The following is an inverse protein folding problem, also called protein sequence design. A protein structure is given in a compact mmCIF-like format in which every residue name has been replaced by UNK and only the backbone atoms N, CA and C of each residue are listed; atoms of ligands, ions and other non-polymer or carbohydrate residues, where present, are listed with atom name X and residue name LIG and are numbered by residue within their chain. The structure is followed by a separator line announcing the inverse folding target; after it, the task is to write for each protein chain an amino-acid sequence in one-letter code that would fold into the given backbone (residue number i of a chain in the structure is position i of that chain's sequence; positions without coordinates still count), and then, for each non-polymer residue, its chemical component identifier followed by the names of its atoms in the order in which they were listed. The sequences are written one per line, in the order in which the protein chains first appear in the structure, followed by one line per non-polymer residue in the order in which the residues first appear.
data_IF_862487426392
#
_entry.id   IF_862487426392
#
_cell.length_a   1.000
_cell.length_b   1.000
_cell.length_c   1.000
_cell.angle_alpha   90.00
_cell.angle_beta   90.00
_cell.angle_gamma   90.00
#
_symmetry.space_group_name_H-M   'P 1'
#
loop_
_entity.id
_entity.type
_entity.pdbx_description
1 polymer ?
#
# COMPACT_ATOMS: atom_id res chain seq x y z
N UNK A 1 3.59 4.61 -16.18
CA UNK A 1 2.61 3.90 -16.72
C UNK A 1 1.51 4.50 -17.77
N UNK A 2 1.87 4.23 -18.88
CA UNK A 2 0.42 4.45 -19.54
C UNK A 2 -0.60 4.74 -19.48
N UNK A 3 -1.54 5.67 -19.19
CA UNK A 3 -3.21 5.58 -19.01
C UNK A 3 -3.66 4.95 -19.31
N UNK A 4 -3.36 4.28 -21.26
CA UNK A 4 -4.15 2.80 -21.63
C UNK A 4 -3.76 2.25 -20.83
N UNK A 5 -2.80 1.62 -20.37
CA UNK A 5 -2.77 0.07 -19.62
C UNK A 5 -3.50 0.41 -17.95
N UNK A 6 -3.53 1.31 -17.76
CA UNK A 6 -4.24 1.43 -16.41
C UNK A 6 -5.55 0.89 -16.46
N UNK A 7 -6.11 1.79 -17.60
CA UNK A 7 -7.74 1.65 -17.78
C UNK A 7 -8.05 -0.09 -18.06
N UNK A 8 -6.79 -0.80 -18.98
CA UNK A 8 -7.12 -2.28 -18.96
C UNK A 8 -7.20 -3.07 -17.65
N UNK A 9 -6.35 -2.45 -17.02
CA UNK A 9 -6.25 -2.86 -15.11
C UNK A 9 -7.91 -2.72 -14.97
N UNK A 10 -8.22 -1.76 -14.78
CA UNK A 10 -9.40 -1.10 -14.27
C UNK A 10 -10.53 -2.08 -14.67
N UNK A 11 -10.54 -2.71 -16.18
CA UNK A 11 -11.75 -3.28 -16.49
C UNK A 11 -11.22 -5.12 -15.83
N UNK A 12 -9.83 -5.29 -15.70
CA UNK A 12 -10.16 -6.33 -15.41
C UNK A 12 -10.00 -6.57 -13.58
N UNK A 13 -9.65 -5.61 -12.63
CA UNK A 13 -9.70 -5.45 -11.41
C UNK A 13 -11.78 -6.04 -11.52
N UNK A 14 -12.79 -5.25 -11.97
CA UNK A 14 -13.52 -4.82 -11.88
C UNK A 14 -14.19 -6.33 -12.30
N UNK A 15 -13.75 -7.09 -13.83
CA UNK A 15 -14.33 -8.33 -13.73
C UNK A 15 -14.16 -9.29 -12.94
N UNK A 16 -12.92 -9.49 -12.09
CA UNK A 16 -12.64 -9.93 -10.61
C UNK A 16 -13.81 -9.77 -9.46
N UNK A 17 -13.44 -8.54 -9.20
CA UNK A 17 -14.56 -8.04 -8.39
C UNK A 17 -15.98 -8.64 -8.38
N UNK A 18 -16.99 -8.30 -9.99
CA UNK A 18 -17.86 -8.60 -10.05
C UNK A 18 -17.83 -10.37 -9.75
N UNK A 19 -17.04 -11.29 -9.84
CA UNK A 19 -16.93 -12.32 -10.00
C UNK A 19 -16.91 -12.97 -7.88
N UNK A 20 -16.15 -12.00 -7.43
CA UNK A 20 -16.19 -12.00 -5.94
C UNK A 20 -17.50 -12.04 -5.27
N UNK A 21 -18.62 -10.69 -6.37
CA UNK A 21 -19.61 -10.42 -5.63
C UNK A 21 -20.71 -11.46 -5.88
N UNK A 22 -20.66 -12.06 -7.06
CA UNK A 22 -20.96 -13.26 -7.76
C UNK A 22 -21.36 -14.39 -6.70
N UNK A 23 -20.34 -14.77 -6.08
CA UNK A 23 -19.99 -16.04 -5.58
C UNK A 23 -19.86 -17.10 -5.86
N UNK A 24 -18.97 -16.85 -7.53
CA UNK A 24 -19.27 -18.00 -8.75
C UNK A 24 -17.88 -18.56 -7.71
N UNK A 25 -17.76 -20.21 -8.22
CA UNK A 25 -16.57 -21.00 -7.94
C UNK A 25 -15.50 -20.58 -9.15
N UNK A 26 -15.98 -20.49 -10.11
CA UNK A 26 -15.08 -20.05 -11.78
C UNK A 26 -15.85 -18.92 -12.20
N UNK A 27 -14.78 -17.77 -13.20
CA UNK A 27 -15.55 -16.85 -13.91
C UNK A 27 -14.41 -16.49 -15.09
N UNK A 28 -15.16 -16.13 -16.41
CA UNK A 28 -14.96 -15.27 -17.43
C UNK A 28 -13.72 -14.47 -17.14
N UNK A 29 -12.51 -14.40 -17.87
CA UNK A 29 -11.64 -13.70 -17.59
C UNK A 29 -11.05 -13.54 -18.72
N UNK A 30 -10.67 -12.45 -19.32
CA UNK A 30 -9.99 -12.65 -20.86
C UNK A 30 -10.26 -13.76 -21.44
N UNK A 31 -11.46 -13.97 -21.71
CA UNK A 31 -12.04 -15.11 -22.45
C UNK A 31 -11.78 -16.39 -22.19
N UNK A 32 -11.15 -16.47 -21.09
CA UNK A 32 -11.15 -18.39 -19.88
C UNK A 32 -11.81 -18.20 -18.94
N UNK A 33 -12.30 -19.46 -19.07
CA UNK A 33 -13.32 -19.54 -17.35
C UNK A 33 -11.96 -20.37 -16.43
N UNK A 34 -11.66 -19.24 -15.43
CA UNK A 34 -10.40 -19.25 -14.41
C UNK A 34 -11.15 -19.82 -13.03
N UNK A 35 -10.82 -20.56 -11.84
CA UNK A 35 -11.34 -20.50 -10.63
C UNK A 35 -10.96 -19.38 -10.30
N UNK A 36 -11.61 -19.09 -9.36
CA UNK A 36 -11.96 -17.84 -7.78
C UNK A 36 -11.37 -18.14 -7.32
N UNK A 37 -10.62 -17.53 -6.62
CA UNK A 37 -9.60 -17.42 -5.28
C UNK A 37 -10.25 -16.28 -4.04
N UNK A 38 -11.04 -16.55 -3.13
CA UNK A 38 -11.73 -15.37 -2.46
C UNK A 38 -10.56 -14.88 -1.79
N UNK A 39 -9.47 -15.67 -1.39
CA UNK A 39 -8.46 -15.14 -0.51
C UNK A 39 -7.52 -13.85 -1.41
N UNK A 40 -7.68 -13.19 -2.28
CA UNK A 40 -7.66 -12.40 -3.24
C UNK A 40 -7.72 -10.92 -2.79
N UNK A 41 -6.64 -9.94 -2.76
CA UNK A 41 -6.28 -8.95 -2.70
C UNK A 41 -5.37 -8.15 -3.24
N UNK A 42 -5.95 -6.50 -3.62
CA UNK A 42 -5.19 -5.81 -4.24
C UNK A 42 -5.13 -4.63 -3.52
N UNK A 43 -3.99 -4.20 -3.16
CA UNK A 43 -3.63 -2.93 -2.88
C UNK A 43 -2.46 -2.04 -3.76
N UNK A 44 -2.96 -0.73 -3.85
CA UNK A 44 -2.15 0.03 -4.38
C UNK A 44 -1.25 1.02 -3.45
N UNK A 45 -0.55 1.05 -3.51
CA UNK A 45 0.84 2.57 -2.88
C UNK A 45 0.91 3.62 -3.66
N UNK A 46 0.10 4.59 -3.25
CA UNK A 46 0.58 6.08 -3.96
C UNK A 46 1.44 6.84 -3.55
N UNK A 47 2.48 7.04 -3.95
CA UNK A 47 3.05 8.35 -3.13
C UNK A 47 3.38 9.91 -4.40
N UNK A 48 2.29 10.45 -3.54
CA UNK A 48 1.51 11.76 -4.21
C UNK A 48 3.04 12.65 -4.60
N UNK A 49 3.42 13.45 -5.85
CA UNK A 49 4.39 14.05 -5.35
C UNK A 49 5.83 13.56 -5.63
N UNK A 50 5.79 12.46 -5.89
CA UNK A 50 6.80 12.29 -6.81
C UNK A 50 7.24 12.41 -8.29
N UNK A 51 8.08 12.78 -8.59
CA UNK A 51 8.71 13.61 -9.96
C UNK A 51 8.60 11.63 -11.00
N UNK A 52 7.82 12.17 -12.33
CA UNK A 52 7.21 10.66 -13.05
C UNK A 52 6.74 9.70 -13.02
N UNK A 53 5.62 9.64 -11.79
CA UNK A 53 4.28 8.74 -11.20
C UNK A 53 3.36 9.51 -11.71
N UNK A 54 2.24 8.80 -12.13
CA UNK A 54 0.88 9.21 -12.25
C UNK A 54 0.41 9.29 -11.14
N UNK A 55 -0.79 9.73 -11.35
CA UNK A 55 -1.79 9.76 -10.37
C UNK A 55 -2.58 8.47 -11.04
N UNK A 56 -3.41 7.95 -9.98
CA UNK A 56 -4.45 7.18 -10.64
C UNK A 56 -5.39 7.76 -11.46
N UNK A 57 -6.09 7.37 -12.50
CA UNK A 57 -7.71 7.47 -12.75
C UNK A 57 -8.46 7.64 -11.93
N UNK A 58 -9.67 7.96 -12.05
CA UNK A 58 -10.75 8.08 -10.98
C UNK A 58 -11.63 7.26 -10.94
N UNK A 59 -11.43 6.24 -12.27
CA UNK A 59 -12.29 5.22 -12.90
C UNK A 59 -11.93 4.10 -11.84
N UNK A 60 -10.59 3.97 -11.26
CA UNK A 60 -9.71 2.83 -10.86
C UNK A 60 -9.36 3.44 -9.11
N UNK A 61 -9.32 4.94 -8.76
CA UNK A 61 -9.70 5.42 -7.49
C UNK A 61 -10.63 4.77 -7.27
N UNK A 62 -11.98 5.15 -7.81
CA UNK A 62 -13.19 4.70 -6.87
C UNK A 62 -13.67 2.69 -6.48
N UNK A 63 -12.46 2.27 -6.72
CA UNK A 63 -12.68 0.78 -6.83
C UNK A 63 -12.04 0.60 -5.39
N UNK A 64 -10.99 1.27 -5.07
CA UNK A 64 -10.10 1.32 -3.55
C UNK A 64 -10.76 2.38 -2.31
N UNK A 65 -10.26 1.78 -1.47
CA UNK A 65 -10.71 2.36 -0.12
C UNK A 65 -9.48 3.33 0.26
N UNK A 66 -9.33 4.90 0.23
CA UNK A 66 -8.32 5.40 0.89
C UNK A 66 -7.70 5.53 2.02
N UNK A 67 -6.40 4.91 2.26
CA UNK A 67 -5.67 5.19 2.63
C UNK A 67 -4.62 6.25 3.15
N UNK A 68 -4.08 7.07 4.53
CA UNK A 68 -3.53 7.98 4.20
C UNK A 68 -1.96 7.82 4.89
N UNK A 69 -1.21 7.65 4.20
CA UNK A 69 0.38 7.28 5.42
C UNK A 69 0.59 8.40 5.62
N UNK A 70 0.15 8.48 7.42
CA UNK A 70 0.81 9.12 8.31
C UNK A 70 2.68 9.23 8.30
N UNK A 71 3.29 10.45 8.83
CA UNK A 71 4.57 10.68 9.21
C UNK A 71 5.02 9.19 10.29
N UNK A 72 5.78 8.44 9.92
CA UNK A 72 6.06 7.12 10.88
C UNK A 72 6.70 8.06 12.22
N UNK A 73 6.20 7.26 13.95
CA UNK A 73 6.82 7.34 14.49
C UNK A 73 8.28 7.08 14.84
N UNK A 74 9.04 7.88 14.79
CA UNK A 74 10.60 7.28 14.30
C UNK A 74 11.39 7.08 15.48
N UNK A 75 10.59 7.66 16.65
CA UNK A 75 10.86 6.91 18.16
C UNK A 75 10.31 5.63 18.42
N UNK A 76 9.09 5.28 18.23
CA UNK A 76 8.85 3.84 18.67
C UNK A 76 9.74 3.06 17.45
N UNK A 77 10.10 3.48 16.23
CA UNK A 77 10.84 2.23 15.08
C UNK A 77 11.99 2.21 16.03
N UNK A 78 12.71 3.18 16.49
CA UNK A 78 13.94 3.38 17.12
C UNK A 78 14.19 2.34 18.32
N UNK A 79 13.12 2.42 19.07
CA UNK A 79 12.69 1.73 20.35
C UNK A 79 12.78 0.38 20.30
N UNK A 80 12.37 -0.46 18.72
CA UNK A 80 11.90 -1.58 18.32
C UNK A 80 13.33 -2.15 18.30
N UNK A 81 14.07 -1.18 16.83
CA UNK A 81 15.37 -1.58 16.57
C UNK A 81 16.30 -1.56 17.90
N UNK A 82 16.40 -1.00 18.79
CA UNK A 82 17.35 -0.60 19.97
C UNK A 82 17.12 -2.18 20.60
N UNK A 83 15.73 -1.96 21.15
CA UNK A 83 15.39 -3.42 22.11
C UNK A 83 15.98 -4.75 21.45
N UNK A 84 15.93 -4.66 19.73
CA UNK A 84 15.89 -6.09 19.28
C UNK A 84 17.77 -5.92 19.10
N UNK A 85 18.41 -5.22 19.24
CA UNK A 85 19.66 -5.50 19.28
C UNK A 85 20.31 -5.49 20.91
N UNK A 86 19.29 -5.47 21.54
CA UNK A 86 19.82 -6.69 22.98
C UNK A 86 19.59 -5.02 23.92
N UNK A 87 19.84 -3.69 24.00
CA UNK A 87 19.78 -2.45 24.29
C UNK A 87 19.29 -2.28 25.52
N UNK A 88 19.10 -2.60 27.38
CA UNK A 88 18.23 -2.60 27.75
C UNK A 88 17.66 -1.43 28.28
N UNK A 89 18.59 -0.23 27.66
CA UNK A 89 17.87 1.20 27.88
C UNK A 89 17.34 1.84 26.37
N UNK A 90 16.55 1.01 25.34
CA UNK A 90 16.21 1.29 24.18
C UNK A 90 15.49 2.19 24.15
N UNK A 91 14.35 2.42 25.05
CA UNK A 91 13.35 3.79 25.38
C UNK A 91 14.16 4.91 25.37
N UNK A 92 15.30 5.32 26.59
CA UNK A 92 16.19 6.55 26.72
C UNK A 92 16.62 6.41 25.53
N UNK A 93 17.24 6.05 24.68
CA UNK A 93 17.99 6.02 23.92
C UNK A 93 17.71 6.22 22.61
N UNK A 94 16.28 5.91 22.23
CA UNK A 94 15.59 5.96 21.26
C UNK A 94 15.10 7.81 20.86
N UNK A 95 14.92 8.26 22.16
CA UNK A 95 14.55 9.65 22.23
C UNK A 95 15.72 10.99 22.02
N UNK A 96 16.56 10.30 22.32
CA UNK A 96 18.05 10.76 22.29
C UNK A 96 17.96 10.97 20.40
N UNK A 97 18.35 10.10 19.67
CA UNK A 97 18.63 9.44 18.47
C UNK A 97 17.74 10.41 17.78
N UNK A 98 16.31 9.94 18.30
CA UNK A 98 15.19 11.14 17.13
C UNK A 98 15.36 12.86 17.81
N UNK A 99 15.94 12.93 19.30
CA UNK A 99 16.04 14.50 19.14
C UNK A 99 17.15 15.33 18.19
N UNK A 100 18.07 14.04 18.11
CA UNK A 100 19.60 14.33 17.70
C UNK A 100 18.90 14.73 15.97
N UNK A 101 18.74 13.80 15.85
CA UNK A 101 18.10 13.90 14.31
C UNK A 101 17.26 15.08 13.84
N UNK A 102 16.24 15.57 14.85
CA UNK A 102 15.16 16.40 14.28
C UNK A 102 16.42 17.56 14.41
N UNK A 103 17.23 17.64 15.38
CA UNK A 103 17.84 19.09 15.56
C UNK A 103 19.25 19.24 14.23
N UNK A 104 19.18 18.14 13.92
CA UNK A 104 20.26 17.94 12.66
C UNK A 104 19.80 18.33 11.34
N UNK A 105 18.83 18.40 11.37
CA UNK A 105 17.44 18.55 10.02
C UNK A 105 16.92 19.87 10.05
N UNK A 106 16.83 20.97 10.85
CA UNK A 106 16.54 21.96 11.58
C UNK A 106 17.57 22.59 10.63
#
# INVERSE_FOLDING_TARGET
MDIEVLSVIAQQLLTIRLALISGEPNFLFEGNHIPLVTSYGVFITMNPGYAGRTELPDNLKVMFRPVSMMIPDYGLIAEIMLFAEGFGSAKMLSKKMVKLYKLASE
#
